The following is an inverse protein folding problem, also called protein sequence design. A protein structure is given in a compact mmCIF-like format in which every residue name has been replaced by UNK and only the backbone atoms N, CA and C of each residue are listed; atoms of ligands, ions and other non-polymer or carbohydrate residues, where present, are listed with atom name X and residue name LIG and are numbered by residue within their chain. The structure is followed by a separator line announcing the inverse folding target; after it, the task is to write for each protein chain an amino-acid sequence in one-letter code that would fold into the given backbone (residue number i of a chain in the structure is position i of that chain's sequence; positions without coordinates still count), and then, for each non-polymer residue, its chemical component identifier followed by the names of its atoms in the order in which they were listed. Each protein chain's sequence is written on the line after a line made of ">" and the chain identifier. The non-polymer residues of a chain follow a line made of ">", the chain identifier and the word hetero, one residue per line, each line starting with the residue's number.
data_IF_366682127657
#
_entry.id   IF_366682127657
#
_cell.length_a   1.000
_cell.length_b   1.000
_cell.length_c   1.000
_cell.angle_alpha   90.00
_cell.angle_beta   90.00
_cell.angle_gamma   90.00
#
_symmetry.space_group_name_H-M   'P 1'
#
loop_
_entity.id
_entity.type
_entity.pdbx_description
1 polymer ?
#
# COMPACT_ATOMS: atom_id res chain seq x y z
N UNK A 1 -1.16 -5.56 10.19
CA UNK A 1 -2.60 -5.58 9.75
C UNK A 1 -2.22 -5.09 8.26
N UNK A 2 -2.69 -5.61 7.58
CA UNK A 2 -2.96 -5.75 6.34
C UNK A 2 -4.24 -4.58 6.24
N UNK A 3 -3.87 -3.46 5.65
CA UNK A 3 -4.99 -2.37 4.79
C UNK A 3 -6.31 -3.16 3.87
N UNK A 4 -7.59 -2.53 4.36
CA UNK A 4 -8.34 -2.88 3.13
C UNK A 4 -8.27 -2.90 2.08
N UNK A 5 -7.60 -0.84 1.64
CA UNK A 5 -7.20 -0.80 0.21
C UNK A 5 -6.09 -1.51 -0.63
N UNK A 6 -4.86 -2.06 0.87
CA UNK A 6 -4.27 -2.54 0.02
C UNK A 6 -4.32 -3.89 -0.30
N UNK A 7 -5.18 -4.59 0.06
CA UNK A 7 -5.65 -6.33 0.19
C UNK A 7 -5.38 -6.57 -0.92
N UNK A 8 -4.79 -7.66 -1.59
CA UNK A 8 -4.98 -8.37 -2.63
C UNK A 8 -5.06 -10.04 -2.75
N UNK A 9 -6.02 -10.65 -3.86
CA UNK A 9 -6.47 -11.47 -3.67
C UNK A 9 -5.04 -12.80 -3.62
N UNK A 10 -5.31 -13.59 -3.16
CA UNK A 10 -4.91 -15.18 -3.19
C UNK A 10 -2.67 -14.73 -2.62
N UNK A 11 -2.96 -13.39 -1.98
CA UNK A 11 -1.42 -12.71 -1.16
C UNK A 11 -2.15 -12.36 0.28
N UNK A 12 -1.35 -13.08 1.45
CA UNK A 12 -1.41 -12.39 2.31
C UNK A 12 0.04 -11.14 2.28
N UNK A 13 -0.60 -9.65 2.39
CA UNK A 13 -0.33 -8.82 2.88
C UNK A 13 -0.19 -7.96 3.91
N UNK A 14 1.23 -7.49 4.40
CA UNK A 14 1.23 -6.49 5.68
C UNK A 14 1.78 -4.88 5.32
N UNK A 15 1.46 -3.91 5.61
CA UNK A 15 1.74 -2.78 5.24
C UNK A 15 1.41 -1.81 6.13
N UNK A 16 1.64 -0.59 6.06
CA UNK A 16 1.56 0.34 6.98
C UNK A 16 1.53 2.25 6.31
N UNK A 17 0.38 2.51 6.56
CA UNK A 17 0.02 3.88 5.69
C UNK A 17 0.82 4.79 6.43
N UNK A 18 1.08 5.84 5.96
CA UNK A 18 1.85 7.25 6.87
C UNK A 18 1.19 8.31 5.86
N UNK A 19 1.02 9.82 6.61
CA UNK A 19 1.27 10.68 5.80
C UNK A 19 1.77 11.75 6.78
N UNK A 20 2.31 12.82 6.21
CA UNK A 20 3.53 13.49 6.60
C UNK A 20 3.49 15.19 6.21
N UNK A 21 2.90 16.14 6.93
CA UNK A 21 2.70 17.65 6.26
C UNK A 21 4.30 17.75 5.99
N UNK A 22 4.05 18.73 4.63
CA UNK A 22 5.24 19.35 4.14
C UNK A 22 5.70 20.40 4.79
N UNK A 23 6.95 20.84 5.27
CA UNK A 23 7.47 21.78 6.35
C UNK A 23 7.88 22.79 5.32
N UNK A 24 7.01 23.91 5.39
CA UNK A 24 7.66 25.89 5.29
C UNK A 24 7.85 26.51 5.94
N UNK A 25 8.37 27.25 6.27
CA UNK A 25 8.70 28.52 6.56
C UNK A 25 7.84 28.93 8.01
N UNK A 26 7.94 28.79 9.21
CA UNK A 26 6.97 29.14 10.20
C UNK A 26 6.08 27.54 10.63
N UNK A 27 6.37 26.46 9.71
CA UNK A 27 5.79 25.22 10.88
C UNK A 27 5.48 24.34 9.50
N UNK A 28 4.65 23.98 9.63
CA UNK A 28 3.81 22.94 8.45
C UNK A 28 2.76 23.47 7.85
N UNK A 29 2.22 23.18 6.49
CA UNK A 29 1.37 23.75 5.70
C UNK A 29 0.39 22.55 6.12
N UNK A 30 -0.98 23.20 6.36
CA UNK A 30 -2.00 22.20 7.18
C UNK A 30 -2.42 21.69 6.46
N UNK A 31 -2.36 22.10 4.62
CA UNK A 31 -3.31 21.15 3.59
C UNK A 31 -1.99 20.66 2.42
N UNK A 32 -0.96 20.51 3.19
CA UNK A 32 -0.24 20.32 1.83
C UNK A 32 0.47 18.83 2.88
N UNK A 33 0.21 17.69 2.13
CA UNK A 33 1.07 16.39 2.82
C UNK A 33 1.30 15.35 1.45
N UNK A 34 2.34 14.71 1.99
CA UNK A 34 3.16 13.41 1.72
C UNK A 34 2.38 12.43 2.08
N UNK A 35 1.36 11.50 1.32
CA UNK A 35 1.07 10.13 1.85
C UNK A 35 1.65 8.95 1.43
N UNK A 36 1.69 7.92 2.07
CA UNK A 36 2.73 7.17 1.40
C UNK A 36 2.35 5.27 1.94
N UNK A 37 2.32 4.41 1.15
CA UNK A 37 2.04 3.15 1.88
C UNK A 37 3.06 2.12 1.90
N UNK A 38 3.56 1.65 2.72
CA UNK A 38 4.57 0.66 2.21
C UNK A 38 4.16 -1.13 2.74
N UNK A 39 4.41 -1.95 2.21
CA UNK A 39 3.64 -3.10 2.21
C UNK A 39 4.57 -4.13 1.84
N UNK A 40 4.53 -4.92 2.18
CA UNK A 40 5.09 -6.63 1.61
C UNK A 40 4.80 -7.45 1.29
N UNK A 41 5.12 -8.63 0.40
CA UNK A 41 3.82 -10.17 0.53
C UNK A 41 5.12 -10.50 -0.29
N UNK A 42 4.45 -12.19 0.11
CA UNK A 42 3.38 -12.92 0.88
C UNK A 42 4.58 -12.50 2.62
N UNK A 43 3.22 -12.51 2.94
CA UNK A 43 3.32 -12.49 4.91
C UNK A 43 4.35 -13.30 5.08
N UNK A 44 4.15 -14.70 4.56
CA UNK A 44 4.66 -15.86 5.34
C UNK A 44 6.23 -15.98 4.63
N UNK A 45 6.40 -14.95 3.35
CA UNK A 45 7.86 -15.16 3.33
C UNK A 45 7.98 -14.21 2.46
N UNK A 46 8.59 -13.01 3.11
CA UNK A 46 8.51 -11.51 2.17
C UNK A 46 8.99 -12.00 1.07
N UNK A 47 9.32 -11.34 -0.29
CA UNK A 47 9.75 -11.67 -1.13
C UNK A 47 9.39 -10.22 -2.00
N UNK A 48 8.86 -9.73 -1.66
CA UNK A 48 9.12 -8.03 -1.94
C UNK A 48 8.59 -7.21 -1.12
N UNK A 49 8.81 -6.27 -1.20
CA UNK A 49 8.44 -4.95 -0.54
C UNK A 49 8.39 -3.54 -1.49
N UNK A 50 7.07 -3.03 -1.24
CA UNK A 50 7.11 -2.06 -2.42
C UNK A 50 6.08 -0.82 -1.39
N UNK A 51 7.11 0.65 -2.05
CA UNK A 51 6.63 1.75 -1.09
C UNK A 51 6.15 2.65 -2.38
N UNK A 52 5.01 3.04 -2.05
CA UNK A 52 4.14 4.18 -2.83
C UNK A 52 3.97 5.95 -2.07
N UNK A 53 4.77 6.51 -2.33
CA UNK A 53 4.45 7.95 -1.98
C UNK A 53 3.49 8.79 -3.38
N UNK A 54 2.89 9.71 -2.84
CA UNK A 54 2.42 10.13 -3.01
C UNK A 54 2.29 11.92 -2.89
N UNK A 55 3.16 12.51 -3.48
CA UNK A 55 3.44 14.16 -3.03
C UNK A 55 1.73 15.26 -3.61
N UNK A 56 1.47 15.77 -2.22
CA UNK A 56 0.45 16.28 -2.46
C UNK A 56 -0.86 16.16 -3.24
N UNK A 57 -1.44 14.93 -2.70
CA UNK A 57 -2.69 14.24 -3.63
C UNK A 57 -3.72 15.58 -3.99
N UNK A 58 -4.56 15.05 -4.67
CA UNK A 58 -5.74 16.05 -4.74
C UNK A 58 -6.86 15.36 -4.43
N UNK A 59 -7.61 16.05 -3.57
CA UNK A 59 -8.78 15.32 -2.73
C UNK A 59 -8.26 14.76 -1.89
N UNK A 60 -8.59 12.68 -1.87
CA UNK A 60 -8.08 12.39 -0.74
C UNK A 60 -6.88 12.64 -0.04
N UNK A 61 -6.88 12.63 1.25
CA UNK A 61 -4.96 12.95 2.09
C UNK A 61 -4.96 11.99 2.85
N UNK A 62 -5.06 10.84 3.07
CA UNK A 62 -5.35 9.84 3.76
C UNK A 62 -4.39 8.78 2.76
N UNK A 63 -3.14 8.55 3.74
CA UNK A 63 -2.48 6.75 2.78
C UNK A 63 -3.48 6.14 2.84
N UNK A 64 -4.33 5.59 3.60
CA UNK A 64 -5.04 4.33 3.36
C UNK A 64 -6.22 4.39 2.47
N UNK A 65 -6.56 5.40 2.03
CA UNK A 65 -7.03 5.97 0.80
C UNK A 65 -6.79 6.04 -0.65
N UNK A 66 -5.38 6.59 -0.62
CA UNK A 66 -4.65 7.38 -1.81
C UNK A 66 -3.81 6.18 -2.27
N UNK A 67 -2.67 5.98 -1.25
CA UNK A 67 -1.58 5.23 -1.91
C UNK A 67 -1.68 3.80 -1.62
N UNK A 68 -2.46 3.28 -0.41
CA UNK A 68 -2.51 1.81 -0.27
C UNK A 68 -3.75 0.80 -1.74
N UNK A 69 -4.43 1.57 -2.70
CA UNK A 69 -5.18 1.14 -3.51
C UNK A 69 -3.65 1.11 -4.54
N UNK A 70 -3.20 2.07 -4.60
CA UNK A 70 -2.55 2.18 -5.77
C UNK A 70 -1.27 1.10 -5.49
N UNK A 71 -0.66 0.35 -4.24
CA UNK A 71 0.08 -0.60 -3.90
C UNK A 71 -0.79 -2.65 -4.70
N UNK A 72 -1.97 -2.01 -4.01
CA UNK A 72 -2.86 -3.18 -4.40
C UNK A 72 -3.24 -3.51 -5.90
N UNK A 73 -3.41 -2.59 -6.83
CA UNK A 73 -2.83 -2.23 -8.09
C UNK A 73 -1.51 -3.06 -8.61
N UNK A 74 -0.81 -2.65 -8.37
CA UNK A 74 0.74 -2.79 -8.42
C UNK A 74 1.10 -4.10 -7.82
N UNK A 75 0.79 -4.73 -6.92
CA UNK A 75 1.40 -5.90 -6.35
C UNK A 75 1.37 -6.86 -6.72
N UNK A 76 0.27 -7.58 -6.88
CA UNK A 76 -0.09 -8.34 -8.23
C UNK A 76 0.83 -8.61 -9.04
N UNK A 77 0.78 -7.69 -9.64
CA UNK A 77 1.76 -7.80 -11.15
C UNK A 77 3.48 -8.05 -10.83
N UNK A 78 3.52 -7.42 -9.64
CA UNK A 78 4.99 -7.65 -9.33
C UNK A 78 5.23 -9.27 -9.27
N UNK A 79 4.55 -9.75 -7.73
CA UNK A 79 4.40 -10.92 -7.68
C UNK A 79 3.86 -11.88 -8.59
N UNK A 80 2.89 -11.78 -9.75
CA UNK A 80 3.32 -12.88 -11.04
C UNK A 80 4.53 -12.63 -11.90
N UNK A 81 4.94 -11.15 -12.14
CA UNK A 81 6.31 -10.94 -12.51
C UNK A 81 7.68 -11.78 -11.94
N UNK A 82 7.53 -11.67 -10.84
CA UNK A 82 8.31 -12.50 -10.26
C UNK A 82 8.76 -14.64 -10.11
N UNK A 83 7.27 -14.73 -10.96
CA UNK A 83 7.11 -15.76 -10.48
C UNK A 83 6.73 -16.59 -9.03
N UNK A 84 6.32 -15.39 -7.69
CA UNK A 84 5.73 -15.96 -6.57
C UNK A 84 4.37 -16.65 -6.40
N UNK A 85 4.95 -18.15 -5.64
CA UNK A 85 3.36 -18.60 -5.52
C UNK A 85 2.24 -17.54 -4.00
N UNK A 86 0.87 -18.22 -4.45
CA UNK A 86 0.45 -17.35 -3.56
C UNK A 86 0.55 -18.05 -1.98
N UNK A 87 0.40 -17.62 -1.25
CA UNK A 87 0.41 -17.71 0.43
C UNK A 87 -0.69 -17.98 1.36
N UNK A 88 -2.34 -17.73 0.02
CA UNK A 88 -3.64 -17.53 0.65
C UNK A 88 -4.34 -18.33 -0.21
N UNK A 89 -5.01 -19.44 0.22
CA UNK A 89 -5.98 -20.04 -1.30
C UNK A 89 -6.74 -19.19 -1.31
N UNK A 90 -7.02 -19.50 -2.94
CA UNK A 90 -8.30 -18.73 -4.15
C UNK A 90 -9.20 -18.87 -3.23
N UNK A 91 -9.68 -17.59 -2.97
CA UNK A 91 -11.05 -17.44 -2.24
C UNK A 91 -12.17 -18.50 -2.88
N UNK A 92 -12.11 -18.96 -3.30
CA UNK A 92 -13.46 -19.75 -3.64
C UNK A 92 -14.69 -19.76 -3.08
N UNK A 93 -14.24 -19.22 -1.59
CA UNK A 93 -15.45 -18.93 -0.73
C UNK A 93 -15.83 -17.95 -0.27
N UNK A 94 -15.43 -16.94 -1.54
CA UNK A 94 -15.89 -15.73 -1.45
C UNK A 94 -15.51 -14.75 -0.52
N UNK A 95 -14.53 -14.65 -0.35
CA UNK A 95 -14.20 -14.04 1.45
C UNK A 95 -13.37 -12.92 0.68
#
# INVERSE_FOLDING_TARGET
>A
MPSHGARIQCYHVAGKTGTSFISVPGGYAPDRVIVSFVGFAPVSDPRMVVLVKIDEPQGEKLGGAVAAPVFAELAPKILNYLGIRPDAPALVQGQ
#
